data_IF_742988362466
#
_entry.id   IF_742988362466
#
_cell.length_a   1.000
_cell.length_b   1.000
_cell.length_c   1.000
_cell.angle_alpha   90.00
_cell.angle_beta   90.00
_cell.angle_gamma   90.00
#
_symmetry.space_group_name_H-M   'P 1'
#
loop_
_entity.id
_entity.type
_entity.pdbx_description
1 polymer ?
#
# COMPACT_ATOMS: atom_id res chain seq x y z
N UNK A 1 15.89 24.44 -14.82
CA UNK A 1 15.21 24.45 -13.57
C UNK A 1 14.57 25.52 -13.09
N UNK A 2 13.14 25.42 -13.04
CA UNK A 2 12.53 26.43 -12.16
C UNK A 2 12.68 25.86 -10.34
N UNK A 3 13.19 26.61 -9.74
CA UNK A 3 13.38 26.21 -8.17
C UNK A 3 12.27 26.25 -7.22
N UNK A 4 11.18 27.24 -7.67
CA UNK A 4 10.13 27.85 -7.19
C UNK A 4 8.96 26.52 -7.66
N UNK A 5 8.60 26.56 -8.83
CA UNK A 5 7.71 25.58 -9.40
C UNK A 5 7.85 24.06 -9.23
N UNK A 6 9.32 23.72 -8.90
CA UNK A 6 9.69 22.60 -8.24
C UNK A 6 9.27 21.93 -7.16
N UNK A 7 9.98 23.67 -5.73
CA UNK A 7 9.14 23.27 -4.51
C UNK A 7 7.38 22.93 -4.33
N UNK A 8 6.49 23.76 -5.61
CA UNK A 8 5.70 23.71 -5.61
C UNK A 8 4.92 22.05 -5.67
N UNK A 9 5.76 21.76 -7.27
CA UNK A 9 5.24 20.24 -6.99
C UNK A 9 5.52 19.16 -6.56
N UNK A 10 7.08 19.21 -5.53
CA UNK A 10 6.55 18.71 -4.07
C UNK A 10 6.41 18.91 -3.20
N UNK A 11 5.42 19.96 -2.91
CA UNK A 11 4.84 20.07 -1.88
C UNK A 11 3.33 19.41 -2.14
N UNK A 12 3.04 19.75 -3.95
CA UNK A 12 1.77 19.22 -4.33
C UNK A 12 1.73 17.64 -4.28
N UNK A 13 2.82 16.47 -4.87
CA UNK A 13 3.40 15.87 -5.30
C UNK A 13 3.37 15.23 -3.77
N UNK A 14 3.54 15.67 -2.34
CA UNK A 14 3.76 14.79 -1.34
C UNK A 14 2.53 14.72 -0.93
N UNK A 15 1.26 15.87 -0.92
CA UNK A 15 0.00 16.20 -0.92
C UNK A 15 -0.92 14.60 -1.37
N UNK A 16 -0.61 14.59 -2.80
CA UNK A 16 -1.27 13.41 -3.70
C UNK A 16 -0.43 12.18 -2.99
N UNK A 17 0.75 11.92 -2.30
CA UNK A 17 1.29 10.96 -1.70
C UNK A 17 0.36 10.37 -0.55
N UNK A 18 0.22 11.32 0.01
CA UNK A 18 -1.01 11.34 1.25
C UNK A 18 -2.02 10.91 0.85
N UNK A 19 -3.10 11.19 -0.25
CA UNK A 19 -4.06 10.39 -0.95
C UNK A 19 -4.35 9.46 -1.22
N UNK A 20 -2.80 8.80 -1.85
CA UNK A 20 -2.49 7.93 -2.52
C UNK A 20 -2.96 6.84 -1.19
N UNK A 21 -1.84 6.66 -0.39
CA UNK A 21 -1.11 5.97 0.56
C UNK A 21 -2.58 5.69 1.72
N UNK A 22 -3.17 6.91 2.07
CA UNK A 22 -4.56 7.00 3.20
C UNK A 22 -5.52 6.07 2.16
N UNK A 23 -6.30 6.38 0.93
CA UNK A 23 -6.82 5.92 0.66
C UNK A 23 -7.37 4.76 -0.43
N UNK A 24 -5.85 5.00 -1.58
CA UNK A 24 -5.77 3.46 -1.82
C UNK A 24 -5.28 2.06 -1.47
N UNK A 25 -4.12 2.47 -0.75
CA UNK A 25 -3.29 2.03 -0.09
C UNK A 25 -3.83 1.29 1.29
N UNK A 26 -3.39 1.94 2.54
CA UNK A 26 -4.40 1.54 4.06
C UNK A 26 -5.79 1.59 3.78
N UNK A 27 -6.81 1.82 3.12
CA UNK A 27 -7.83 2.05 3.21
C UNK A 27 -8.06 0.68 2.43
N UNK A 28 -8.12 0.55 0.77
CA UNK A 28 -7.97 0.19 -0.77
C UNK A 28 -7.31 -1.15 -0.71
N UNK A 29 -6.16 -1.10 -0.32
CA UNK A 29 -5.02 -2.49 -0.68
C UNK A 29 -4.98 -3.11 0.60
N UNK A 30 -4.78 -2.72 1.84
CA UNK A 30 -4.49 -2.99 3.02
C UNK A 30 -5.90 -3.56 3.47
N UNK A 31 -6.92 -2.92 3.75
CA UNK A 31 -8.08 -3.06 4.74
C UNK A 31 -9.57 -3.50 3.87
N UNK A 32 -9.45 -3.24 2.84
CA UNK A 32 -10.70 -3.75 1.74
C UNK A 32 -9.88 -5.01 1.08
N UNK A 33 -9.17 -5.14 0.21
CA UNK A 33 -8.45 -6.40 -0.32
C UNK A 33 -7.82 -7.49 0.37
N UNK A 34 -7.09 -6.87 1.35
CA UNK A 34 -5.96 -7.96 2.17
C UNK A 34 -7.01 -8.60 3.09
N UNK A 35 -7.67 -7.24 3.95
CA UNK A 35 -8.58 -8.13 5.27
C UNK A 35 -10.15 -8.12 5.14
N UNK A 36 -10.82 -7.29 4.07
CA UNK A 36 -11.83 -7.63 4.29
C UNK A 36 -12.63 -7.36 5.05
N UNK A 37 -12.39 -6.53 5.47
CA UNK A 37 -13.12 -5.48 6.76
C UNK A 37 -14.47 -4.61 6.73
N UNK A 38 -14.62 -4.36 5.20
CA UNK A 38 -16.05 -3.63 4.96
C UNK A 38 -16.36 -3.78 3.61
N UNK A 39 -17.56 -3.31 3.01
CA UNK A 39 -18.04 -3.25 1.93
C UNK A 39 -18.42 -1.86 1.52
N UNK A 40 -17.83 -1.71 0.43
CA UNK A 40 -17.61 -0.90 0.08
C UNK A 40 -18.63 -0.58 -1.99
N UNK A 41 -18.95 0.67 -2.63
CA UNK A 41 -19.44 0.68 -3.73
C UNK A 41 -18.29 0.58 -5.28
N UNK A 42 -18.91 0.20 -6.23
CA UNK A 42 -18.19 -0.42 -7.41
C UNK A 42 -17.14 1.20 -7.88
N UNK A 43 -17.69 2.21 -7.32
CA UNK A 43 -17.08 3.65 -8.02
C UNK A 43 -15.56 3.54 -7.13
N UNK A 44 -15.85 3.30 -5.32
CA UNK A 44 -14.93 2.84 -4.38
C UNK A 44 -13.72 2.06 -5.17
N UNK A 45 -14.31 0.80 -5.30
CA UNK A 45 -13.69 -0.48 -5.57
C UNK A 45 -12.69 0.28 -6.76
N UNK A 46 -13.31 1.12 -7.79
CA UNK A 46 -12.50 1.20 -9.49
C UNK A 46 -11.24 2.16 -8.70
N UNK A 47 -11.54 3.54 -8.09
CA UNK A 47 -11.15 4.03 -7.35
C UNK A 47 -9.72 3.58 -6.42
N UNK A 48 -9.84 2.44 -5.52
CA UNK A 48 -9.11 2.13 -4.98
C UNK A 48 -7.68 1.66 -5.50
N UNK A 49 -8.61 0.62 -6.72
CA UNK A 49 -7.60 0.04 -7.91
C UNK A 49 -6.69 0.90 -8.62
N UNK A 50 -7.00 2.10 -9.12
CA UNK A 50 -6.32 3.04 -9.89
C UNK A 50 -5.72 3.53 -9.02
N UNK A 51 -5.53 3.97 -7.96
CA UNK A 51 -4.98 4.72 -6.51
C UNK A 51 -3.58 3.40 -6.37
N UNK A 52 -3.75 2.20 -6.09
CA UNK A 52 -2.86 0.70 -5.76
C UNK A 52 -1.86 0.75 -7.14
N UNK A 53 -2.52 0.97 -8.75
CA UNK A 53 -2.11 0.93 -9.77
C UNK A 53 -1.17 2.24 -9.84
N UNK A 54 -1.00 3.48 -9.18
CA UNK A 54 -0.27 4.54 -9.02
C UNK A 54 0.92 4.34 -8.12
N UNK A 55 0.23 3.81 -6.53
CA UNK A 55 1.36 3.92 -5.58
C UNK A 55 2.06 2.84 -6.09
N UNK A 56 3.14 1.83 -7.22
CA UNK A 56 3.82 1.47 -7.56
C UNK A 56 4.71 0.42 -6.28
N UNK A 57 3.56 0.02 -5.31
CA UNK A 57 4.15 -0.69 -4.06
C UNK A 57 4.47 -2.40 -4.84
N UNK A 58 3.53 -2.77 -5.43
CA UNK A 58 3.87 -4.52 -5.73
C UNK A 58 2.53 -4.60 -7.00
N UNK A 59 2.31 -5.50 -8.06
CA UNK A 59 0.97 -5.30 -8.43
C UNK A 59 0.04 -6.00 -7.06
N UNK A 60 -1.39 -5.58 -7.68
CA UNK A 60 -1.95 -5.29 -6.66
C UNK A 60 -2.35 -6.89 -6.08
N UNK A 61 -2.69 -8.23 -7.04
CA UNK A 61 -2.89 -9.62 -5.95
C UNK A 61 -1.01 -9.67 -5.18
N UNK A 62 -0.39 -9.36 -6.18
CA UNK A 62 1.17 -10.03 -5.47
C UNK A 62 1.18 -9.17 -3.91
N UNK A 63 0.83 -7.81 -3.93
CA UNK A 63 0.68 -7.33 -2.44
C UNK A 63 0.28 -7.78 -1.51
N UNK A 64 -1.12 -8.32 -2.15
CA UNK A 64 -2.23 -8.73 -0.90
C UNK A 64 -2.09 -10.16 -0.39
N UNK A 65 -1.43 -11.01 -1.31
CA UNK A 65 -0.91 -12.24 -1.35
C UNK A 65 0.31 -12.40 -0.50
N UNK A 66 1.35 -11.50 -0.62
CA UNK A 66 2.32 -11.33 0.48
C UNK A 66 2.06 -11.05 1.62
N UNK A 67 1.41 -10.06 1.79
CA UNK A 67 0.98 -9.28 3.41
C UNK A 67 0.48 -10.64 4.23
N UNK A 68 -0.66 -11.56 3.16
CA UNK A 68 -0.95 -12.43 4.07
C UNK A 68 -0.26 -13.82 4.23
N UNK A 69 0.89 -14.00 3.70
CA UNK A 69 1.91 -14.83 3.89
C UNK A 69 2.67 -14.44 5.16
N UNK A 70 2.75 -12.83 5.04
CA UNK A 70 3.36 -12.12 6.32
C UNK A 70 2.85 -12.71 7.73
N UNK A 71 1.14 -12.19 8.04
CA UNK A 71 -0.20 -12.58 8.55
C UNK A 71 0.42 -13.72 9.39
N UNK A 72 0.35 -15.05 8.02
CA UNK A 72 0.11 -16.27 8.21
C UNK A 72 1.96 -16.86 9.04
N UNK A 73 2.89 -16.47 9.00
CA UNK A 73 4.14 -16.86 9.17
C UNK A 73 5.27 -15.94 9.66
N UNK A 74 4.84 -14.64 10.31
CA UNK A 74 4.97 -13.26 11.08
C UNK A 74 6.64 -13.86 11.29
N UNK A 75 7.74 -13.95 11.14
CA UNK A 75 8.98 -13.18 11.45
C UNK A 75 9.28 -15.27 11.19
N UNK A 76 8.75 -16.12 10.86
CA UNK A 76 8.56 -17.01 10.15
C UNK A 76 10.05 -17.90 8.97
N UNK A 77 10.28 -18.45 8.57
CA UNK A 77 11.12 -19.09 7.39
C UNK A 77 10.31 -18.95 6.34
N UNK A 78 8.76 -18.75 6.38
CA UNK A 78 7.98 -18.06 5.23
C UNK A 78 7.91 -16.93 4.81
N UNK A 79 8.18 -15.93 5.86
CA UNK A 79 7.47 -14.60 6.11
C UNK A 79 8.30 -14.01 4.89
N UNK A 80 7.91 -13.03 3.92
CA UNK A 80 8.66 -12.56 2.40
C UNK A 80 9.13 -10.79 3.29
N UNK A 81 8.25 -10.70 4.43
CA UNK A 81 9.40 -9.31 5.08
C UNK A 81 9.90 -9.68 6.21
N UNK A 82 10.54 -10.79 6.41
CA UNK A 82 11.64 -10.85 7.35
C UNK A 82 13.08 -10.61 7.04
N UNK A 83 13.18 -9.41 7.78
CA UNK A 83 14.55 -8.43 7.10
C UNK A 83 15.78 -9.28 7.52
N UNK A 84 15.51 -9.56 8.44
CA UNK A 84 17.04 -10.77 9.51
C UNK A 84 17.46 -11.91 7.67
N UNK A 85 16.43 -12.41 7.80
CA UNK A 85 16.44 -13.55 6.61
C UNK A 85 16.49 -12.99 5.03
N UNK A 86 15.45 -11.94 4.93
CA UNK A 86 16.01 -11.74 3.17
C UNK A 86 17.03 -10.35 3.00
N UNK A 87 17.27 -9.84 4.10
CA UNK A 87 17.99 -8.29 4.35
C UNK A 87 17.38 -7.37 4.07
N UNK A 88 17.70 -6.12 5.21
CA UNK A 88 17.09 -5.12 5.51
C UNK A 88 16.88 -4.32 4.51
N UNK A 89 18.10 -3.84 3.55
CA UNK A 89 17.86 -3.12 2.22
C UNK A 89 16.89 -3.68 1.56
N UNK A 90 16.96 -5.22 0.97
CA UNK A 90 15.72 -5.45 0.57
C UNK A 90 14.47 -5.03 0.86
N UNK A 91 14.08 -5.24 1.94
CA UNK A 91 12.68 -5.06 2.71
C UNK A 91 12.45 -3.60 2.49
N UNK A 92 13.77 -2.91 3.44
CA UNK A 92 13.39 -1.22 3.31
C UNK A 92 13.20 -0.67 1.98
N UNK A 93 13.96 -1.37 0.82
CA UNK A 93 13.10 -0.78 -0.49
C UNK A 93 12.46 -1.12 -0.83
N UNK A 94 11.42 -2.53 -0.89
CA UNK A 94 10.52 -3.57 -1.53
C UNK A 94 11.08 -4.08 -2.87
N UNK A 95 12.35 -4.60 -2.78
CA UNK A 95 12.84 -5.17 -3.54
C UNK A 95 13.39 -6.77 -3.18
N UNK A 96 12.48 -7.10 -2.85
CA UNK A 96 12.55 -8.64 -2.45
C UNK A 96 11.56 -9.35 -3.73
N UNK A 97 12.09 -10.47 -3.75
CA UNK A 97 10.92 -11.69 -4.87
C UNK A 97 9.82 -12.37 -3.86
N UNK A 98 9.17 -12.84 -4.37
CA UNK A 98 8.32 -14.26 -4.19
C UNK A 98 8.62 -15.18 -5.23
N UNK A 99 9.18 -16.67 -4.82
CA UNK A 99 9.39 -17.10 -5.65
C UNK A 99 8.21 -18.34 -5.82
N UNK A 100 7.06 -18.34 -5.18
CA UNK A 100 6.63 -19.18 -4.65
C UNK A 100 5.46 -18.43 -3.63
N UNK A 101 4.34 -18.58 -4.57
CA UNK A 101 3.27 -17.93 -3.70
C UNK A 101 2.22 -18.77 -3.40
N UNK A 102 1.40 -19.38 -2.34
CA UNK A 102 0.35 -20.34 -2.64
C UNK A 102 -0.56 -19.80 -2.48
N UNK A 103 -1.28 -20.62 -3.32
CA UNK A 103 -2.84 -20.49 -3.95
C UNK A 103 -3.70 -19.74 -3.01
N UNK A 104 -3.74 -20.72 -1.41
CA UNK A 104 -4.23 -20.23 -0.39
C UNK A 104 -4.47 -18.79 0.04
N UNK A 105 -3.44 -18.30 -0.53
CA UNK A 105 -3.54 -16.42 0.02
C UNK A 105 -3.79 -15.82 -1.12
N UNK A 106 -3.96 -16.23 -2.27
CA UNK A 106 -4.62 -15.23 -3.47
C UNK A 106 -5.81 -15.86 -4.12
N UNK A 107 -6.52 -17.14 -3.53
CA UNK A 107 -7.67 -17.24 -4.70
C UNK A 107 -9.24 -16.71 -4.77
N UNK A 108 -9.20 -15.84 -3.48
CA UNK A 108 -10.61 -14.86 -3.53
C UNK A 108 -10.07 -13.18 -4.16
N UNK A 109 -9.07 -13.59 -4.54
CA UNK A 109 -9.01 -12.44 -5.56
C UNK A 109 -9.00 -12.05 -6.65
N UNK A 110 -9.20 -13.78 -6.85
CA UNK A 110 -8.95 -14.04 -8.59
C UNK A 110 -10.71 -14.26 -9.08
N UNK A 111 -11.79 -14.02 -8.16
CA UNK A 111 -13.20 -13.62 -8.30
C UNK A 111 -13.85 -12.39 -8.77
N UNK A 112 -12.37 -11.37 -8.92
CA UNK A 112 -12.54 -9.40 -8.75
C UNK A 112 -11.81 -9.51 -10.28
N UNK A 113 -12.16 -9.74 -11.39
CA UNK A 113 -12.03 -9.59 -12.79
C UNK A 113 -11.26 -8.37 -12.92
N UNK A 114 -11.50 -6.81 -12.29
CA UNK A 114 -11.31 -5.88 -12.53
C UNK A 114 -9.77 -5.64 -11.20
N UNK A 115 -9.86 -6.25 -10.35
CA UNK A 115 -8.48 -6.60 -9.37
C UNK A 115 -6.93 -7.61 -10.24
N UNK A 116 -8.15 -8.50 -10.92
CA UNK A 116 -7.32 -9.70 -11.83
C UNK A 116 -6.37 -8.49 -13.27
N UNK A 117 -7.47 -7.87 -13.92
CA UNK A 117 -6.80 -6.81 -14.87
C UNK A 117 -5.97 -6.04 -14.57
N UNK A 118 -6.25 -5.30 -13.21
CA UNK A 118 -5.00 -4.54 -12.75
C UNK A 118 -3.77 -5.49 -12.38
N UNK A 119 -3.97 -6.59 -12.00
CA UNK A 119 -2.64 -7.35 -11.56
C UNK A 119 -1.94 -7.71 -13.08
N UNK A 120 -2.45 -7.82 -13.66
CA UNK A 120 -1.97 -8.01 -15.22
C UNK A 120 -1.83 -7.18 -16.11
N UNK A 121 -2.00 -6.28 -15.90
CA UNK A 121 -1.34 -5.14 -16.70
C UNK A 121 -0.97 -3.63 -15.73
N UNK A 122 -0.32 -4.36 -14.77
CA UNK A 122 0.12 -3.38 -13.89
C UNK A 122 1.47 -1.95 -14.32
N UNK A 123 2.36 -2.98 -15.13
CA UNK A 123 3.29 -2.37 -15.36
C UNK A 123 3.17 -1.30 -16.67
N UNK A 124 2.12 -2.29 -17.80
CA UNK A 124 1.77 -1.76 -19.20
C UNK A 124 1.33 -0.06 -18.22
N UNK A 125 0.11 -0.45 -17.75
CA UNK A 125 -0.60 1.05 -16.97
C UNK A 125 1.02 1.70 -16.47
N UNK A 126 1.60 0.95 -15.86
CA UNK A 126 2.79 1.86 -15.00
C UNK A 126 3.03 3.41 -16.48
N UNK A 127 4.03 2.30 -17.08
CA UNK A 127 4.15 2.86 -17.85
C UNK A 127 3.55 3.85 -19.23
N UNK A 128 2.36 4.07 -19.27
CA UNK A 128 1.16 4.56 -19.85
C UNK A 128 1.03 5.68 -18.89
N UNK A 129 0.66 5.61 -17.63
CA UNK A 129 0.70 6.51 -16.85
C UNK A 129 1.83 7.72 -16.42
N UNK A 130 2.76 6.86 -16.37
CA UNK A 130 4.35 8.13 -16.36
C UNK A 130 4.77 9.01 -17.79
N UNK A 131 4.84 8.31 -18.92
CA UNK A 131 4.48 9.07 -19.74
C UNK A 131 3.73 9.98 -19.93
N UNK A 132 1.85 9.87 -19.60
CA UNK A 132 0.79 10.59 -19.98
C UNK A 132 1.26 12.02 -19.20
N UNK A 133 1.99 11.29 -17.64
CA UNK A 133 2.30 12.66 -16.70
C UNK A 133 3.44 13.50 -17.62
N UNK A 134 4.29 12.91 -17.69
CA UNK A 134 5.75 13.38 -18.45
C UNK A 134 5.47 14.32 -19.54
N UNK A 135 4.18 13.95 -20.27
CA UNK A 135 3.75 14.85 -21.81
C UNK A 135 3.03 16.28 -20.83
N UNK A 136 2.62 16.18 -19.71
CA UNK A 136 2.07 17.71 -19.12
C UNK A 136 3.21 18.25 -18.51
N UNK A 137 4.38 17.78 -18.11
CA UNK A 137 5.03 18.58 -17.64
C UNK A 137 5.99 17.96 -17.03
N UNK A 138 8.01 18.14 -16.79
CA UNK A 138 8.69 17.46 -15.94
C UNK A 138 8.12 17.58 -14.10
N UNK A 139 7.18 18.57 -13.96
CA UNK A 139 6.99 19.11 -12.46
C UNK A 139 6.19 18.01 -12.19
N UNK A 140 4.84 18.09 -12.82
CA UNK A 140 3.88 17.45 -12.99
C UNK A 140 4.09 15.88 -13.25
N UNK A 141 5.21 14.96 -13.80
CA UNK A 141 5.22 14.17 -13.67
C UNK A 141 6.13 13.74 -12.63
N UNK A 142 6.89 14.58 -11.96
CA UNK A 142 7.79 14.34 -10.40
C UNK A 142 7.09 14.66 -9.25
N UNK A 143 5.93 15.26 -9.40
CA UNK A 143 4.86 15.06 -8.42
C UNK A 143 3.73 13.63 -8.25
N UNK A 144 3.04 13.48 -9.91
CA UNK A 144 1.81 12.48 -9.75
C UNK A 144 2.18 11.04 -9.96
N UNK A 145 3.90 11.01 -10.11
CA UNK A 145 4.26 9.83 -10.96
C UNK A 145 5.40 9.23 -9.82
N UNK A 146 6.66 10.10 -10.66
CA UNK A 146 7.66 9.43 -9.97
C UNK A 146 7.60 9.84 -8.04
N UNK A 147 7.15 10.81 -7.57
CA UNK A 147 7.08 11.08 -5.48
C UNK A 147 6.33 9.76 -5.15
N UNK A 148 5.25 8.72 -5.69
CA UNK A 148 4.24 8.02 -5.10
C UNK A 148 5.25 6.94 -5.31
N UNK A 149 5.95 6.49 -6.04
CA UNK A 149 6.93 5.59 -6.42
C UNK A 149 8.20 5.38 -5.44
N UNK A 150 8.45 6.51 -4.83
CA UNK A 150 9.60 7.16 -4.18
C UNK A 150 9.03 6.61 -2.89
N UNK A 151 7.83 6.92 -2.57
CA UNK A 151 7.13 6.82 -1.14
C UNK A 151 6.71 5.71 -0.89
N UNK A 152 6.25 4.68 -1.64
CA UNK A 152 5.85 3.42 -1.70
C UNK A 152 7.34 2.39 -1.17
N UNK A 153 8.13 2.37 -2.04
CA UNK A 153 9.43 1.97 -2.18
C UNK A 153 10.19 1.66 -0.63
N UNK A 154 10.06 3.17 -0.10
CA UNK A 154 10.86 3.47 0.69
C UNK A 154 9.25 3.72 2.63
N UNK A 155 8.31 4.27 2.09
CA UNK A 155 7.29 4.00 3.19
C UNK A 155 7.11 2.50 3.76
N UNK A 156 6.42 2.03 2.66
CA UNK A 156 6.24 0.64 2.92
C UNK A 156 7.30 -0.51 3.72
N UNK A 157 8.84 0.00 3.41
CA UNK A 157 9.70 -0.87 3.40
C UNK A 157 10.02 -0.31 4.84
N UNK A 158 9.94 0.62 5.06
CA UNK A 158 9.89 1.37 6.69
C UNK A 158 9.24 0.80 7.31
N UNK A 159 7.89 0.67 7.25
CA UNK A 159 7.08 -0.14 7.92
C UNK A 159 7.02 -1.36 8.02
N UNK A 160 7.80 -2.38 7.54
CA UNK A 160 8.01 -3.77 7.58
C UNK A 160 9.62 -3.97 8.47
N UNK A 161 10.29 -2.50 8.44
CA UNK A 161 11.29 -2.74 8.82
C UNK A 161 10.95 -2.25 10.54
N UNK A 162 10.05 -1.16 10.99
CA UNK A 162 10.92 -0.35 11.96
C UNK A 162 8.98 -0.99 12.96
N UNK A 163 8.33 -1.75 11.80
CA UNK A 163 6.78 -2.53 13.26
C UNK A 163 7.74 -3.57 13.31
N UNK A 164 8.68 -3.78 13.13
CA UNK A 164 9.51 -5.86 13.00
C UNK A 164 10.31 -5.87 13.64
N UNK A 165 10.93 -4.30 13.90
CA UNK A 165 12.31 -4.41 14.53
C UNK A 165 12.76 -5.85 15.56
N UNK A 166 11.85 -5.64 16.46
CA UNK A 166 11.92 -7.09 17.60
C UNK A 166 10.30 -7.82 17.86
N UNK A 167 9.75 -7.85 16.54
CA UNK A 167 8.42 -8.06 16.32
C UNK A 167 7.38 -7.32 16.17
N UNK A 168 5.75 -7.20 16.12
CA UNK A 168 5.34 -6.76 15.63
C UNK A 168 4.92 -5.46 16.84
N UNK A 169 5.62 -4.10 16.35
CA UNK A 169 5.68 -2.96 17.25
C UNK A 169 5.07 -1.99 16.46
N UNK A 170 4.31 -0.87 17.56
CA UNK A 170 3.01 -0.07 17.37
C UNK A 170 4.53 1.07 17.13
N UNK A 171 4.18 2.20 15.46
CA UNK A 171 5.12 3.18 15.38
C UNK A 171 3.83 3.79 15.32
N UNK A 172 2.94 4.61 16.04
CA UNK A 172 2.28 5.81 16.09
C UNK A 172 2.37 6.65 15.32
N UNK A 173 3.81 7.18 14.74
CA UNK A 173 4.20 8.64 14.43
C UNK A 173 4.32 8.45 12.80
N UNK A 174 4.26 6.78 12.54
CA UNK A 174 4.51 6.64 11.09
C UNK A 174 2.82 7.15 10.64
N UNK A 175 1.76 6.73 11.64
CA UNK A 175 0.35 7.26 10.38
C UNK A 175 0.46 8.74 10.18
N UNK A 176 1.43 9.55 10.34
CA UNK A 176 1.67 10.41 9.24
C UNK A 176 1.50 10.31 7.82
N UNK A 177 2.22 9.46 7.51
CA UNK A 177 2.74 8.71 6.48
C UNK A 177 2.30 8.04 5.70
N UNK A 178 1.99 6.63 6.62
CA UNK A 178 1.30 5.71 5.98
C UNK A 178 -0.30 5.36 6.25
N UNK A 179 -0.99 6.61 6.70
CA UNK A 179 -2.82 6.43 6.55
C UNK A 179 -3.42 5.84 8.05
N UNK A 180 -2.43 5.24 8.83
CA UNK A 180 -3.35 4.64 10.10
C UNK A 180 -2.45 3.04 10.22
N UNK A 181 -1.91 2.81 9.43
CA UNK A 181 -1.01 1.56 9.82
C UNK A 181 -0.12 1.51 10.54
N UNK A 182 0.26 2.78 10.92
CA UNK A 182 1.38 2.57 12.22
C UNK A 182 0.90 1.68 13.81
N UNK A 183 -0.23 1.18 13.86
CA UNK A 183 -0.57 0.72 15.01
C UNK A 183 -0.90 -0.76 14.36
N UNK A 184 0.79 -1.15 14.19
CA UNK A 184 0.84 -2.25 13.32
C UNK A 184 0.71 -3.60 14.16
N UNK A 185 1.13 -3.31 15.44
CA UNK A 185 0.81 -4.69 16.42
C UNK A 185 -0.22 -4.67 16.78
N UNK A 186 -1.21 -3.40 16.94
CA UNK A 186 -2.77 -3.91 17.32
C UNK A 186 -3.18 -4.51 15.93
N UNK A 187 -2.82 -4.46 14.68
CA UNK A 187 -2.96 -4.83 13.13
C UNK A 187 -2.81 -6.74 13.05
N UNK A 188 -1.74 -6.96 13.59
CA UNK A 188 -0.85 -8.39 13.53
C UNK A 188 -2.37 -8.86 14.80
N UNK A 189 -2.30 -7.85 15.74
CA UNK A 189 -3.19 -8.95 17.41
C UNK A 189 -4.94 -9.53 16.73
N UNK A 190 -5.32 -8.38 15.78
CA UNK A 190 -6.39 -8.21 14.90
C UNK A 190 -7.07 -7.56 13.83
N UNK A 191 -6.34 -8.45 12.50
CA UNK A 191 -6.36 -8.32 11.51
C UNK A 191 -7.84 -7.74 10.75
N UNK A 192 -8.89 -7.93 11.95
CA UNK A 192 -10.31 -7.73 10.49
C UNK A 192 -10.56 -6.72 11.75
N UNK A 193 -10.01 -5.88 12.54
CA UNK A 193 -10.54 -4.46 13.00
C UNK A 193 -10.18 -3.42 11.98
N UNK A 194 -11.07 -2.67 11.54
CA UNK A 194 -11.53 -1.53 10.72
C UNK A 194 -10.86 -0.57 11.42
N UNK A 195 -10.52 -0.43 12.75
CA UNK A 195 -10.04 0.84 13.10
C UNK A 195 -9.29 0.48 14.74
N UNK A 196 -7.90 0.50 13.96
CA UNK A 196 -6.75 0.64 14.57
C UNK A 196 -6.18 1.09 16.23
N UNK A 197 -6.45 2.74 15.99
CA UNK A 197 -6.10 3.30 17.16
C UNK A 197 -6.67 4.71 16.76
N UNK A 198 -6.59 5.72 17.82
CA UNK A 198 -6.89 7.02 17.97
C UNK A 198 -6.33 8.36 16.67
N UNK A 199 -5.15 7.82 16.14
CA UNK A 199 -4.43 8.81 15.17
C UNK A 199 -4.85 7.86 13.39
N UNK A 200 -5.87 6.82 13.64
CA UNK A 200 -6.09 5.79 12.33
C UNK A 200 -6.91 6.53 11.98
N UNK A 201 -6.10 7.40 10.81
CA UNK A 201 -6.83 8.56 9.87
C UNK A 201 -7.67 7.51 8.66
N UNK A 202 -6.76 6.72 8.38
CA UNK A 202 -7.42 5.20 7.08
C UNK A 202 -8.71 4.53 7.95
N UNK A 203 -8.62 4.34 9.14
CA UNK A 203 -9.79 4.03 9.77
C UNK A 203 -11.26 4.50 9.86
N UNK A 204 -11.00 5.98 10.52
CA UNK A 204 -11.67 6.49 10.68
C UNK A 204 -12.38 7.04 9.09
N UNK A 205 -11.83 7.59 8.67
CA UNK A 205 -12.26 7.56 6.73
C UNK A 205 -12.84 6.57 6.33
N UNK A 206 -13.05 5.10 6.59
CA UNK A 206 -13.49 4.12 6.28
C UNK A 206 -15.23 3.39 7.10
N UNK A 207 -15.01 3.95 8.38
CA UNK A 207 -15.69 3.45 9.58
C UNK A 207 -17.05 4.58 8.82
N UNK A 208 -16.62 6.26 8.17
CA UNK A 208 -17.09 7.10 7.90
C UNK A 208 -18.08 6.57 6.70
N UNK A 209 -17.04 6.28 5.69
CA UNK A 209 -17.73 5.81 4.41
C UNK A 209 -18.64 4.87 4.18
N UNK A 210 -18.14 3.80 4.93
CA UNK A 210 -18.48 1.96 4.48
C UNK A 210 -18.85 1.81 5.87
N UNK A 211 -19.89 0.56 5.20
CA UNK A 211 -20.27 0.07 6.37
C UNK A 211 -19.73 -1.37 6.55
N UNK A 212 -19.15 -1.78 7.99
CA UNK A 212 -17.93 -3.02 8.52
C UNK A 212 -18.79 -4.13 7.83
N UNK A 213 -18.46 -5.12 8.01
CA UNK A 213 -18.63 -6.38 7.22
C UNK A 213 -18.73 -6.76 8.99
N UNK A 214 -19.64 -7.36 8.79
CA UNK A 214 -20.06 -8.22 10.35
C UNK A 214 -19.55 -9.31 10.23
#
# INVERSE_FOLDING_TARGET
MDLELFLWATFLGFLWCQVVTHYAVSVGLHRYFAHNQFKTSLFHEVGFIIGIMIACVRTPIGWVASHRMHHADTEGPLDPHDAKQIGYWKVATTTWDLKHVPIKFAKDLYDNPRLVWAHENWDTFLWYYWAACMLISPYFWWAAAFMPYVFAKVGFGMLNIFGHWNGPTDGVWMNWILGGDGYHKVHHEHPYRLKLGKYDLGGYLAERFWKKKL
#
